data_IF_496120195034
#
_entry.id   IF_496120195034
#
_cell.length_a   1.000
_cell.length_b   1.000
_cell.length_c   1.000
_cell.angle_alpha   90.00
_cell.angle_beta   90.00
_cell.angle_gamma   90.00
#
_symmetry.space_group_name_H-M   'P 1'
#
loop_
_entity.id
_entity.type
_entity.pdbx_description
1 polymer ?
#
# COMPACT_ATOMS: atom_id res chain seq x y z
N UNK A 1 3.00 10.71 7.76
CA UNK A 1 2.11 10.14 8.39
C UNK A 1 2.17 8.79 8.25
N UNK A 2 2.69 7.58 8.91
CA UNK A 2 2.83 5.80 8.22
C UNK A 2 1.95 5.02 9.05
N UNK A 3 1.68 3.95 8.14
CA UNK A 3 0.62 3.20 8.18
C UNK A 3 0.94 2.41 9.79
N UNK A 4 0.10 2.16 10.55
CA UNK A 4 -0.35 1.62 12.01
C UNK A 4 0.19 0.36 11.70
N UNK A 5 1.26 -0.58 12.74
CA UNK A 5 1.54 -1.69 12.53
C UNK A 5 0.53 -2.96 12.90
N UNK A 6 0.02 -3.88 12.11
CA UNK A 6 -0.65 -5.13 12.29
C UNK A 6 -0.33 -6.11 12.73
N UNK A 7 -0.24 -6.43 13.64
CA UNK A 7 0.52 -7.62 14.10
C UNK A 7 -0.53 -8.57 14.92
N UNK A 8 -1.59 -9.57 14.52
CA UNK A 8 -2.52 -10.23 15.63
C UNK A 8 -1.60 -11.28 16.77
N UNK A 9 -0.32 -11.34 16.13
CA UNK A 9 0.75 -11.98 17.25
C UNK A 9 1.21 -11.21 18.19
N UNK A 10 1.50 -9.93 18.05
CA UNK A 10 2.21 -8.91 18.83
C UNK A 10 1.46 -8.62 20.03
N UNK A 11 0.21 -9.30 20.38
CA UNK A 11 -0.70 -9.41 22.00
C UNK A 11 -0.13 -9.88 23.14
N UNK A 12 1.18 -10.81 22.26
CA UNK A 12 2.34 -11.58 22.89
C UNK A 12 3.46 -11.37 23.37
N UNK A 13 3.96 -10.17 22.49
CA UNK A 13 5.12 -9.80 22.91
C UNK A 13 5.30 -8.71 23.46
N UNK A 14 6.02 -8.75 24.70
CA UNK A 14 6.51 -7.50 25.46
C UNK A 14 7.88 -6.84 25.08
N UNK A 15 7.96 -6.48 23.98
CA UNK A 15 8.89 -5.66 23.83
C UNK A 15 8.74 -4.34 23.46
N UNK A 16 8.70 -3.16 24.12
CA UNK A 16 8.21 -2.08 24.27
C UNK A 16 8.88 -1.20 23.29
N UNK A 17 9.37 -1.44 22.41
CA UNK A 17 10.16 -0.34 21.31
C UNK A 17 10.08 -0.38 20.17
N UNK A 18 9.68 0.05 19.17
CA UNK A 18 9.13 -0.17 17.67
C UNK A 18 10.59 0.34 17.13
N UNK A 19 11.38 -0.96 16.70
CA UNK A 19 12.10 -1.18 15.39
C UNK A 19 11.92 -0.36 14.32
N UNK A 20 13.00 -0.17 13.24
CA UNK A 20 12.35 -0.07 12.42
C UNK A 20 12.20 -1.19 10.80
N UNK A 21 10.66 -1.31 10.71
CA UNK A 21 10.37 -2.40 9.96
C UNK A 21 9.55 -2.06 8.85
N UNK A 22 9.96 -2.60 7.71
CA UNK A 22 9.35 -2.66 6.32
C UNK A 22 7.38 -2.94 6.60
N UNK A 23 6.92 -2.33 5.56
CA UNK A 23 5.16 -2.45 5.75
C UNK A 23 5.03 -4.07 5.20
N UNK A 24 4.21 -4.60 5.84
CA UNK A 24 3.69 -5.82 5.34
C UNK A 24 2.51 -5.67 4.22
N UNK A 25 2.21 -6.95 3.65
CA UNK A 25 0.92 -7.12 2.47
C UNK A 25 -0.42 -6.90 4.10
N UNK A 26 -0.28 -7.62 4.84
CA UNK A 26 -1.18 -7.68 5.97
C UNK A 26 -1.72 -6.27 6.69
N UNK A 27 -0.42 -5.30 6.63
CA UNK A 27 -0.06 -3.67 6.79
C UNK A 27 -1.45 -3.34 6.12
N UNK A 28 -1.46 -3.31 4.99
CA UNK A 28 -2.10 -2.49 3.99
C UNK A 28 -3.51 -3.33 3.99
N UNK A 29 -3.61 -4.18 3.76
CA UNK A 29 -4.93 -5.25 3.83
C UNK A 29 -5.57 -4.73 4.57
N UNK A 30 -4.83 -4.57 6.06
CA UNK A 30 -5.69 -4.24 7.48
C UNK A 30 -6.34 -2.46 6.94
N UNK A 31 -5.16 -1.79 6.85
CA UNK A 31 -5.61 -0.48 6.50
C UNK A 31 -5.98 0.08 6.11
N UNK A 32 -6.98 -0.28 4.61
CA UNK A 32 -7.67 -0.65 3.52
C UNK A 32 -8.93 -1.37 4.25
N UNK A 33 -9.62 -2.81 4.66
CA UNK A 33 -10.62 -2.74 5.28
C UNK A 33 -11.18 -1.86 6.16
N UNK A 34 -10.00 -1.47 7.32
CA UNK A 34 -10.35 -0.33 8.55
C UNK A 34 -10.67 1.11 8.25
N UNK A 35 -10.43 1.39 6.71
CA UNK A 35 -10.95 2.97 6.33
C UNK A 35 -9.60 3.34 6.40
N UNK A 36 -8.15 3.38 6.54
CA UNK A 36 -7.40 4.20 7.15
C UNK A 36 -6.50 4.55 6.36
N UNK A 37 -6.59 3.68 4.78
CA UNK A 37 -6.46 4.52 3.83
C UNK A 37 -6.94 4.04 2.73
N UNK A 38 -6.66 4.20 1.54
CA UNK A 38 -7.58 3.71 -0.03
C UNK A 38 -6.54 3.34 -1.03
N UNK A 39 -6.30 1.82 -1.46
CA UNK A 39 -5.37 1.84 -2.91
C UNK A 39 -5.29 3.08 -3.55
N UNK A 40 -6.27 3.81 -4.06
CA UNK A 40 -6.10 5.01 -4.53
C UNK A 40 -5.06 5.98 -4.04
N UNK A 41 -5.67 6.22 -2.78
CA UNK A 41 -4.17 7.18 -2.45
C UNK A 41 -2.88 6.60 -2.10
N UNK A 42 -2.34 5.37 -2.02
CA UNK A 42 -1.40 4.73 -2.11
C UNK A 42 -0.66 4.73 -3.25
N UNK A 43 -1.03 4.54 -4.39
CA UNK A 43 -1.57 4.42 -5.68
C UNK A 43 -1.03 6.13 -6.14
N UNK A 44 -1.62 7.36 -5.87
CA UNK A 44 -1.31 8.52 -5.66
C UNK A 44 0.47 8.69 -5.03
N UNK A 45 0.22 8.31 -4.07
CA UNK A 45 1.94 8.41 -3.23
C UNK A 45 3.16 7.68 -4.37
N UNK A 46 2.97 6.55 -4.63
CA UNK A 46 3.60 5.78 -5.40
C UNK A 46 3.77 6.89 -6.84
N UNK A 47 2.96 6.82 -7.43
CA UNK A 47 3.07 7.93 -8.77
C UNK A 47 4.08 8.85 -8.22
N UNK A 48 3.49 9.60 -7.58
CA UNK A 48 4.06 10.94 -7.17
C UNK A 48 5.77 10.82 -6.64
N UNK A 49 6.29 9.22 -6.07
CA UNK A 49 7.62 9.40 -5.79
C UNK A 49 8.14 8.71 -7.10
N UNK A 50 7.77 8.06 -8.08
CA UNK A 50 8.23 7.61 -9.27
C UNK A 50 9.13 8.83 -10.24
N UNK A 51 7.46 9.44 -10.19
CA UNK A 51 7.75 10.75 -11.03
C UNK A 51 8.79 12.18 -10.47
N UNK A 52 8.89 11.98 -9.00
CA UNK A 52 9.98 13.27 -8.23
C UNK A 52 11.37 12.53 -8.30
N UNK A 53 11.22 11.50 -8.47
CA UNK A 53 12.82 10.44 -8.33
C UNK A 53 13.08 10.14 -9.17
N UNK A 54 12.42 10.39 -10.54
CA UNK A 54 12.39 9.94 -11.97
C UNK A 54 13.06 8.28 -11.86
N UNK A 55 12.14 7.41 -11.24
CA UNK A 55 12.45 6.42 -11.12
C UNK A 55 12.43 5.25 -12.51
N UNK A 56 11.38 6.16 -13.28
CA UNK A 56 11.08 5.29 -14.67
C UNK A 56 12.05 6.07 -15.72
N UNK A 57 13.52 6.69 -15.50
CA UNK A 57 14.15 7.26 -16.48
C UNK A 57 15.66 6.69 -16.20
N UNK A 58 16.52 6.64 -17.25
CA UNK A 58 18.24 6.28 -17.35
C UNK A 58 19.01 7.25 -16.56
N UNK A 59 20.08 7.19 -16.15
CA UNK A 59 20.86 5.97 -16.09
C UNK A 59 20.18 4.64 -15.28
N UNK A 60 19.37 5.24 -14.51
CA UNK A 60 19.01 3.68 -13.41
C UNK A 60 17.79 3.57 -12.78
N UNK A 61 16.78 3.23 -13.85
CA UNK A 61 15.47 3.20 -13.94
C UNK A 61 15.40 2.15 -12.73
N UNK A 62 14.43 2.33 -11.92
CA UNK A 62 13.48 1.07 -11.03
C UNK A 62 12.87 0.19 -11.55
N UNK A 63 11.80 1.12 -12.72
CA UNK A 63 10.83 0.74 -13.84
C UNK A 63 11.00 1.19 -15.24
N UNK A 64 11.28 0.15 -15.63
CA UNK A 64 11.50 0.23 -17.40
C UNK A 64 10.17 0.33 -18.12
N UNK A 65 9.24 0.41 -17.79
CA UNK A 65 7.72 0.59 -18.11
C UNK A 65 6.87 1.26 -16.65
N UNK A 66 6.10 2.36 -16.92
CA UNK A 66 5.36 3.13 -16.21
C UNK A 66 3.85 4.08 -16.83
N UNK A 67 2.78 3.49 -16.47
CA UNK A 67 1.75 4.10 -17.00
C UNK A 67 1.30 4.68 -15.79
N UNK A 68 0.89 5.75 -15.16
CA UNK A 68 0.50 6.60 -14.10
C UNK A 68 -1.32 6.41 -13.82
N UNK A 69 -1.87 6.07 -14.95
CA UNK A 69 -3.15 6.08 -15.69
C UNK A 69 -3.79 4.65 -15.93
N UNK A 70 -2.88 3.99 -15.77
CA UNK A 70 -3.70 2.43 -15.69
C UNK A 70 -3.37 2.01 -14.02
N UNK A 71 -2.28 2.37 -13.47
CA UNK A 71 -1.82 2.34 -11.99
C UNK A 71 -3.07 3.32 -11.59
N UNK A 72 -3.72 4.12 -11.64
CA UNK A 72 -5.09 4.70 -11.31
C UNK A 72 -6.22 4.16 -11.28
N UNK A 73 -6.40 3.51 -12.78
CA UNK A 73 -7.35 3.03 -12.76
C UNK A 73 -7.33 1.49 -11.88
N UNK A 74 -6.52 0.73 -12.15
CA UNK A 74 -6.18 -0.09 -11.25
C UNK A 74 -6.51 -0.06 -9.66
N UNK A 75 -6.34 1.28 -9.69
CA UNK A 75 -5.97 1.64 -7.52
C UNK A 75 -7.55 1.74 -7.42
N UNK A 76 -8.46 2.33 -8.40
CA UNK A 76 -10.12 3.50 -8.14
C UNK A 76 -10.58 1.95 -8.21
N UNK A 77 -10.29 0.81 -9.13
CA UNK A 77 -11.61 -0.33 -8.98
C UNK A 77 -11.00 -1.21 -7.60
N UNK A 78 -10.11 -1.36 -7.21
CA UNK A 78 -9.31 -1.94 -6.28
C UNK A 78 -10.33 -1.17 -4.81
N UNK A 79 -10.64 0.19 -4.86
CA UNK A 79 -10.86 1.08 -3.89
C UNK A 79 -12.26 1.02 -4.18
N UNK A 80 -13.29 0.52 -5.00
CA UNK A 80 -14.42 0.44 -5.09
C UNK A 80 -14.40 -1.04 -4.66
N UNK A 81 -13.94 -2.15 -4.77
CA UNK A 81 -14.11 -3.09 -4.38
C UNK A 81 -13.88 -3.22 -2.45
N UNK A 82 -13.08 -2.40 -1.93
CA UNK A 82 -13.22 -2.80 -0.39
C UNK A 82 -14.47 -1.54 0.06
N UNK A 83 -14.67 -0.25 -0.93
CA UNK A 83 -16.13 0.59 0.06
C UNK A 83 -17.04 -0.25 -0.25
N UNK A 84 -17.28 -1.40 -1.28
CA UNK A 84 -18.28 -2.75 -1.24
C UNK A 84 -18.44 -3.65 -0.83
N UNK A 85 -17.55 -3.81 0.38
CA UNK A 85 -17.20 -4.80 1.10
C UNK A 85 -17.09 -6.09 0.52
N UNK A 86 -16.61 -6.23 -0.59
CA UNK A 86 -16.23 -7.55 -1.92
C UNK A 86 -15.11 -8.02 -1.45
N UNK A 87 -13.92 -7.83 -0.24
CA UNK A 87 -13.08 -8.62 0.01
C UNK A 87 -13.34 -9.52 1.04
N UNK A 88 -14.29 -10.27 0.67
CA UNK A 88 -13.85 -11.90 1.50
C UNK A 88 -12.51 -12.23 1.34
N UNK A 89 -12.22 -13.21 2.54
CA UNK A 89 -10.75 -13.24 2.95
C UNK A 89 -10.00 -14.65 2.50
N UNK A 90 -10.61 -14.61 0.74
CA UNK A 90 -10.09 -15.58 0.44
C UNK A 90 -9.44 -15.79 -1.20
N UNK A 91 -8.55 -14.83 -0.63
CA UNK A 91 -8.01 -14.38 -2.03
C UNK A 91 -6.23 -13.71 -1.07
N UNK A 92 -6.10 -14.33 -0.18
CA UNK A 92 -4.77 -14.06 0.71
C UNK A 92 -4.46 -14.89 1.74
#
# INVERSE_FOLDING_TARGET
>A
KCLPHYDPASCWSGDTLPSFRYWKIRDFAYAYRSKLVTPSKIAEQIITLVEGCKYHKAPTPLLISFDAEDIRKQATASTQRFKEGFLSAEIL
#
